data_IF_452418207579
#
_entry.id   IF_452418207579
#
_cell.length_a   1.000
_cell.length_b   1.000
_cell.length_c   1.000
_cell.angle_alpha   90.00
_cell.angle_beta   90.00
_cell.angle_gamma   90.00
#
_symmetry.space_group_name_H-M   'P 1'
#
loop_
_entity.id
_entity.type
_entity.pdbx_description
1 polymer ?
#
# COMPACT_ATOMS: atom_id res chain seq x y z
N UNK A 1 -2.83 -8.36 7.49
CA UNK A 1 -3.59 -9.82 7.30
C UNK A 1 -3.14 -10.74 6.66
N UNK A 2 -2.58 -11.97 7.31
CA UNK A 2 -2.29 -12.91 6.33
C UNK A 2 -3.63 -13.38 5.37
N UNK A 3 -3.13 -14.20 4.34
CA UNK A 3 -4.18 -15.07 3.34
C UNK A 3 -4.59 -16.00 4.23
N UNK A 4 -5.52 -16.68 4.17
CA UNK A 4 -6.34 -17.28 5.25
C UNK A 4 -7.52 -17.96 4.70
N UNK A 5 -7.84 -17.55 3.34
CA UNK A 5 -9.02 -18.17 2.44
C UNK A 5 -8.64 -18.88 1.32
N UNK A 6 -9.53 -20.07 0.91
CA UNK A 6 -9.04 -20.28 -0.25
C UNK A 6 -10.05 -19.77 -1.19
N UNK A 7 -10.01 -19.80 -3.11
CA UNK A 7 -10.83 -19.54 -3.85
C UNK A 7 -12.25 -19.78 -3.36
N UNK A 8 -13.00 -21.36 -3.35
CA UNK A 8 -14.40 -21.12 -2.89
C UNK A 8 -14.70 -20.07 -1.50
N UNK A 9 -13.82 -20.21 -0.53
CA UNK A 9 -14.68 -19.56 0.89
C UNK A 9 -14.60 -18.46 0.60
N UNK A 10 -13.50 -17.88 -0.60
CA UNK A 10 -13.89 -16.15 -0.42
C UNK A 10 -15.34 -16.10 -1.63
N UNK A 11 -15.74 -16.97 -2.22
CA UNK A 11 -16.75 -17.07 -3.20
C UNK A 11 -18.49 -17.00 -2.18
N UNK A 12 -17.81 -18.19 -1.08
CA UNK A 12 -18.83 -17.92 0.31
C UNK A 12 -19.30 -16.69 0.87
N UNK A 13 -17.89 -16.09 0.53
CA UNK A 13 -18.30 -14.38 1.26
C UNK A 13 -18.49 -13.46 0.50
N UNK A 14 -18.49 -13.64 -0.32
CA UNK A 14 -18.91 -12.33 -1.30
C UNK A 14 -19.79 -11.43 -1.42
N UNK A 15 -20.80 -11.64 -0.36
CA UNK A 15 -21.68 -10.90 -0.28
C UNK A 15 -21.31 -10.04 1.28
N UNK A 16 -20.69 -10.29 1.96
CA UNK A 16 -20.20 -10.05 3.38
C UNK A 16 -19.17 -8.48 2.82
N UNK A 17 -19.52 -7.39 3.01
CA UNK A 17 -18.96 -5.91 2.91
C UNK A 17 -17.44 -6.03 3.33
N UNK A 18 -16.51 -6.66 3.34
CA UNK A 18 -15.05 -6.62 4.53
C UNK A 18 -14.12 -5.29 3.69
N UNK A 19 -13.34 -4.33 4.68
CA UNK A 19 -12.24 -3.80 4.04
C UNK A 19 -11.24 -4.58 5.00
N UNK A 20 -9.91 -4.57 4.43
CA UNK A 20 -9.09 -5.28 4.96
C UNK A 20 -7.72 -4.43 5.05
N UNK A 21 -6.72 -4.01 5.98
CA UNK A 21 -6.09 -2.83 5.63
C UNK A 21 -4.69 -3.49 5.83
N UNK A 22 -3.42 -2.67 4.45
CA UNK A 22 -2.33 -3.08 4.61
C UNK A 22 -1.30 -2.23 4.75
N UNK A 23 -0.33 -1.88 5.68
CA UNK A 23 0.46 -1.31 6.40
C UNK A 23 1.69 -0.99 5.31
N UNK A 24 1.85 0.07 4.47
CA UNK A 24 3.19 0.22 4.28
C UNK A 24 3.87 -1.21 3.28
N UNK A 25 4.96 -1.43 3.50
CA UNK A 25 5.69 -2.81 2.94
C UNK A 25 5.32 -4.09 3.73
N UNK A 26 4.77 -3.77 4.78
CA UNK A 26 4.35 -5.38 5.44
C UNK A 26 4.21 -6.74 4.67
N UNK A 27 4.86 -7.46 4.88
CA UNK A 27 4.95 -8.36 3.83
C UNK A 27 4.01 -9.73 4.48
N UNK A 28 3.51 -9.12 5.83
CA UNK A 28 2.35 -10.44 6.11
C UNK A 28 1.11 -10.71 5.16
N UNK A 29 0.63 -9.59 4.57
CA UNK A 29 -0.23 -9.96 3.63
C UNK A 29 0.01 -10.65 2.80
N UNK A 30 1.62 -11.05 2.08
CA UNK A 30 1.65 -11.61 1.29
C UNK A 30 1.99 -13.10 1.24
N UNK A 31 1.97 -13.51 2.47
CA UNK A 31 1.89 -15.12 3.03
C UNK A 31 0.28 -15.57 3.74
N UNK A 32 0.21 -16.95 3.10
CA UNK A 32 0.43 -17.74 2.41
C UNK A 32 0.20 -16.97 1.35
N UNK A 33 1.47 -17.77 0.08
CA UNK A 33 1.44 -17.09 -1.09
C UNK A 33 0.28 -17.37 -2.02
N UNK A 34 -0.28 -17.21 -3.08
CA UNK A 34 -1.46 -16.77 -3.73
C UNK A 34 -1.50 -18.08 -4.79
N UNK A 35 -1.37 -19.29 -4.09
CA UNK A 35 -1.25 -20.45 -4.30
C UNK A 35 -2.08 -21.89 -3.54
N UNK A 36 -2.24 -22.67 -3.92
CA UNK A 36 -2.61 -24.01 -3.15
C UNK A 36 -1.62 -24.46 -2.51
N UNK A 37 -1.62 -24.22 -1.06
CA UNK A 37 -0.39 -24.46 -0.11
C UNK A 37 -0.65 -25.52 0.48
N UNK A 38 -2.06 -26.57 0.56
CA UNK A 38 -2.41 -27.55 1.08
C UNK A 38 -2.50 -28.69 0.34
N UNK A 39 -1.76 -28.68 -0.65
CA UNK A 39 -1.23 -29.93 -1.34
C UNK A 39 0.11 -30.71 -0.86
N UNK A 40 0.72 -31.88 -1.51
CA UNK A 40 1.04 -33.08 -1.19
C UNK A 40 2.69 -32.22 -0.91
N UNK A 41 2.98 -31.63 -1.61
CA UNK A 41 4.99 -30.83 -1.42
C UNK A 41 4.83 -29.96 -0.52
N UNK A 42 3.69 -29.06 0.13
CA UNK A 42 3.93 -28.09 1.10
C UNK A 42 3.12 -28.82 2.54
N UNK A 43 2.63 -30.02 2.44
CA UNK A 43 2.46 -31.24 3.82
C UNK A 43 3.64 -32.02 3.73
N UNK A 44 4.38 -32.12 2.79
CA UNK A 44 5.39 -33.00 3.06
C UNK A 44 7.03 -32.23 3.20
N UNK A 45 7.10 -31.03 3.01
CA UNK A 45 8.23 -30.55 2.86
C UNK A 45 7.92 -29.07 3.47
N UNK A 46 6.82 -28.75 4.39
CA UNK A 46 7.00 -27.58 5.06
C UNK A 46 7.74 -26.44 4.78
N UNK A 47 8.91 -26.72 5.70
CA UNK A 47 10.34 -25.56 5.74
C UNK A 47 10.72 -25.41 4.46
N UNK A 48 11.15 -26.45 3.79
CA UNK A 48 11.78 -26.30 2.54
C UNK A 48 10.63 -25.57 1.58
N UNK A 49 9.57 -25.83 1.35
CA UNK A 49 8.48 -25.87 0.83
C UNK A 49 8.24 -24.53 0.23
N UNK A 50 8.49 -23.79 1.71
CA UNK A 50 8.67 -21.95 2.31
C UNK A 50 9.83 -21.61 1.80
N UNK A 51 10.86 -21.90 1.97
CA UNK A 51 11.66 -21.46 1.47
C UNK A 51 11.93 -21.88 0.13
N UNK A 52 11.42 -22.60 -0.63
CA UNK A 52 11.16 -22.92 -2.25
C UNK A 52 10.34 -21.93 -3.24
N UNK A 53 9.63 -21.84 -2.08
CA UNK A 53 8.61 -20.46 -2.69
C UNK A 53 9.45 -19.45 -2.62
N UNK A 54 10.18 -18.63 -1.80
CA UNK A 54 10.67 -17.86 -1.78
C UNK A 54 12.23 -17.72 -2.57
N UNK A 55 12.40 -19.02 -3.54
CA UNK A 55 13.24 -19.54 -3.97
C UNK A 55 12.90 -19.72 -5.66
N UNK A 56 11.64 -19.89 -6.31
CA UNK A 56 10.72 -19.68 -6.69
C UNK A 56 10.39 -18.21 -7.50
N UNK A 57 10.42 -17.24 -6.24
CA UNK A 57 10.72 -15.73 -6.65
C UNK A 57 12.05 -15.25 -7.08
N UNK A 58 13.11 -16.06 -7.10
CA UNK A 58 14.18 -16.13 -7.78
C UNK A 58 14.86 -16.85 -8.84
N UNK A 59 14.06 -17.84 -9.05
CA UNK A 59 14.79 -18.82 -10.45
C UNK A 59 13.75 -19.22 -11.93
N UNK A 60 14.16 -18.63 -12.62
CA UNK A 60 13.46 -18.64 -14.51
C UNK A 60 13.96 -20.45 -14.72
N UNK A 61 14.34 -21.38 -13.96
CA UNK A 61 14.13 -22.53 -14.36
C UNK A 61 12.75 -23.17 -14.71
N UNK A 62 12.94 -24.04 -15.75
CA UNK A 62 11.87 -25.33 -16.69
C UNK A 62 11.20 -25.88 -15.41
N UNK A 63 12.24 -26.36 -14.82
CA UNK A 63 11.47 -27.34 -13.36
C UNK A 63 10.45 -26.49 -12.93
N UNK A 64 10.61 -25.43 -12.51
CA UNK A 64 9.96 -24.38 -12.09
C UNK A 64 8.40 -24.08 -12.72
N UNK A 65 8.19 -24.69 -13.93
CA UNK A 65 7.14 -24.33 -14.96
C UNK A 65 6.17 -25.44 -14.84
N UNK A 66 7.30 -26.81 -14.80
CA UNK A 66 6.59 -28.06 -14.75
C UNK A 66 6.03 -28.24 -13.13
N UNK A 67 6.61 -27.78 -12.27
CA UNK A 67 6.14 -27.38 -10.61
C UNK A 67 4.18 -26.61 -10.79
N UNK A 68 4.76 -25.85 -11.31
CA UNK A 68 3.74 -24.55 -11.08
C UNK A 68 2.52 -25.14 -11.95
N UNK A 69 2.63 -25.60 -12.85
CA UNK A 69 1.65 -26.71 -14.39
C UNK A 69 1.49 -27.81 -13.23
N UNK A 70 1.66 -28.79 -12.58
CA UNK A 70 1.80 -29.74 -11.45
C UNK A 70 0.94 -29.48 -10.11
N UNK A 71 0.76 -28.36 -9.72
CA UNK A 71 0.29 -27.98 -8.34
C UNK A 71 -0.45 -26.75 -8.88
N UNK A 72 -0.84 -26.61 -10.14
CA UNK A 72 -2.33 -25.69 -10.44
C UNK A 72 -3.50 -26.63 -10.21
N UNK A 73 -3.96 -25.80 -8.94
CA UNK A 73 -5.03 -26.19 -8.06
C UNK A 73 -6.01 -24.66 -8.15
N UNK A 74 -7.45 -25.22 -8.26
CA UNK A 74 -8.50 -23.84 -8.13
C UNK A 74 -7.95 -23.43 -6.88
N UNK A 75 -8.32 -24.15 -5.74
CA UNK A 75 -7.96 -24.02 -4.11
C UNK A 75 -7.16 -23.02 -4.16
N UNK A 76 -6.60 -21.81 -4.44
CA UNK A 76 -5.40 -21.09 -3.72
C UNK A 76 -6.01 -19.98 -2.90
N UNK A 77 -4.85 -19.78 -2.41
CA UNK A 77 -4.97 -19.02 -1.01
C UNK A 77 -5.16 -17.25 -1.41
N UNK A 78 -6.37 -16.71 -0.75
CA UNK A 78 -6.90 -15.65 -1.71
C UNK A 78 -7.00 -14.56 -0.30
N UNK A 79 -7.11 -13.61 -0.69
CA UNK A 79 -7.67 -12.58 0.79
C UNK A 79 -9.17 -11.88 0.40
N UNK A 80 -9.73 -11.98 1.01
CA UNK A 80 -11.12 -11.17 0.82
C UNK A 80 -11.47 -10.09 1.38
N UNK A 81 -11.82 -9.16 0.48
CA UNK A 81 -12.88 -7.88 0.89
C UNK A 81 -11.50 -7.17 0.51
N UNK A 82 -11.71 -5.64 0.13
CA UNK A 82 -11.34 -4.45 -0.63
C UNK A 82 -10.27 -3.79 0.50
N UNK A 83 -8.92 -3.28 -0.20
CA UNK A 83 -8.16 -2.89 0.47
C UNK A 83 -8.04 -1.23 0.45
N UNK A 84 -7.48 -1.17 2.26
CA UNK A 84 -7.57 0.10 2.52
C UNK A 84 -5.70 0.07 2.49
N UNK A 85 -5.31 0.88 2.47
CA UNK A 85 -3.53 1.23 1.85
C UNK A 85 -3.26 2.27 2.87
N UNK A 86 -1.84 2.32 4.24
CA UNK A 86 -1.84 3.20 4.62
C UNK A 86 -0.14 3.41 3.81
N UNK A 87 -0.17 3.93 2.89
CA UNK A 87 0.86 4.67 2.05
C UNK A 87 1.37 5.41 2.55
N UNK A 88 3.20 4.86 2.58
CA UNK A 88 4.46 5.88 2.81
C UNK A 88 4.26 6.24 0.96
N UNK A 89 3.62 7.89 0.47
CA UNK A 89 3.82 8.01 -0.84
C UNK A 89 5.43 8.63 -0.98
N UNK A 90 5.96 8.46 -1.73
CA UNK A 90 7.34 9.69 -2.06
C UNK A 90 6.89 10.23 -3.25
N UNK A 91 7.37 11.35 -3.69
CA UNK A 91 8.05 12.43 -4.43
C UNK A 91 8.35 11.95 -5.52
N UNK A 92 9.21 10.92 -5.36
CA UNK A 92 10.03 10.36 -6.58
C UNK A 92 10.31 8.88 -5.98
N UNK A 93 10.18 7.86 -7.02
CA UNK A 93 10.63 6.60 -6.75
C UNK A 93 12.04 6.57 -6.79
N UNK A 94 12.53 6.13 -5.98
CA UNK A 94 14.73 5.73 -5.79
C UNK A 94 15.13 5.68 -6.99
N UNK A 95 14.45 4.33 -7.77
CA UNK A 95 15.09 3.68 -8.97
C UNK A 95 15.02 5.14 -9.95
N UNK A 96 14.02 5.80 -9.81
CA UNK A 96 13.81 6.92 -11.40
C UNK A 96 15.23 7.68 -11.22
N UNK A 97 15.81 8.14 -9.95
CA UNK A 97 16.81 8.41 -9.71
C UNK A 97 17.84 7.76 -9.71
N UNK A 98 18.04 7.03 -9.67
CA UNK A 98 19.07 5.48 -9.96
C UNK A 98 19.01 5.60 -11.53
N UNK A 99 18.19 5.51 -11.96
CA UNK A 99 18.16 5.48 -14.19
C UNK A 99 19.12 6.98 -14.30
N UNK A 100 19.18 7.49 -13.93
CA UNK A 100 19.13 9.18 -14.18
C UNK A 100 20.77 9.86 -14.15
N UNK A 101 21.62 9.96 -14.91
CA UNK A 101 23.06 10.63 -14.97
C UNK A 101 22.88 11.54 -14.43
N UNK A 102 22.84 12.56 -13.92
CA UNK A 102 22.39 13.53 -12.84
C UNK A 102 23.41 14.11 -12.76
N UNK A 103 23.83 15.64 -12.57
CA UNK A 103 24.81 16.56 -11.83
C UNK A 103 24.39 16.17 -10.76
N UNK A 104 26.07 17.04 -9.83
CA UNK A 104 26.14 17.30 -8.50
C UNK A 104 24.78 17.91 -8.15
N UNK A 105 24.80 18.80 -8.10
CA UNK A 105 23.12 19.86 -7.93
C UNK A 105 21.79 19.21 -7.73
N UNK A 106 21.73 18.64 -9.44
CA UNK A 106 20.67 18.15 -9.08
C UNK A 106 20.52 16.92 -8.18
N UNK A 107 21.94 16.20 -7.86
CA UNK A 107 21.56 14.80 -6.76
C UNK A 107 21.56 15.58 -5.28
N UNK A 108 22.21 16.64 -5.33
CA UNK A 108 21.34 17.70 -3.85
C UNK A 108 20.39 17.29 -3.98
N UNK A 109 19.56 18.10 -4.69
CA UNK A 109 18.06 18.40 -5.06
C UNK A 109 16.95 16.75 -5.28
N UNK A 110 18.09 16.21 -5.43
CA UNK A 110 17.21 14.69 -5.61
C UNK A 110 17.27 13.95 -4.54
N UNK A 111 18.15 14.39 -3.20
CA UNK A 111 18.03 14.01 -1.92
C UNK A 111 16.78 14.53 -1.15
N UNK A 112 16.50 15.92 -1.59
CA UNK A 112 15.32 16.67 -1.02
C UNK A 112 14.22 16.14 -1.66
N UNK A 113 13.95 15.76 -2.98
CA UNK A 113 13.22 15.14 -3.41
C UNK A 113 12.54 13.70 -3.01
N UNK A 114 13.90 12.57 -2.72
CA UNK A 114 14.15 11.46 -2.30
C UNK A 114 13.25 11.44 -0.54
N UNK A 115 13.63 12.44 0.04
CA UNK A 115 13.37 12.43 1.25
C UNK A 115 11.69 13.15 1.73
N UNK A 116 11.46 13.89 0.42
CA UNK A 116 10.04 14.40 0.57
C UNK A 116 9.17 12.87 -0.12
N UNK A 117 8.29 12.13 1.63
CA UNK A 117 7.31 11.73 1.69
C UNK A 117 6.47 11.86 2.52
N UNK A 118 5.21 11.09 2.31
CA UNK A 118 3.84 11.55 3.29
C UNK A 118 3.65 10.09 3.56
N UNK A 119 2.33 10.11 4.92
CA UNK A 119 1.85 8.30 4.97
C UNK A 119 0.14 9.14 4.96
N UNK A 120 -0.43 8.41 3.71
CA UNK A 120 -1.83 8.79 3.70
C UNK A 120 -2.22 7.42 3.97
N UNK A 121 -4.21 7.27 3.82
CA UNK A 121 -5.00 6.42 4.05
C UNK A 121 -5.59 6.31 2.51
N UNK A 122 -5.46 5.73 1.98
CA UNK A 122 -6.06 5.47 0.56
C UNK A 122 -7.25 4.21 1.14
N UNK A 123 -8.44 4.79 0.60
CA UNK A 123 -9.40 3.61 0.35
C UNK A 123 -10.10 3.90 -1.05
N UNK A 124 -10.03 2.85 -1.77
CA UNK A 124 -10.57 3.06 -3.07
C UNK A 124 -11.57 3.74 -3.38
N UNK A 125 -13.31 2.84 -2.81
CA UNK A 125 -14.39 3.37 -2.78
C UNK A 125 -14.93 3.96 -1.58
N UNK A 126 -14.09 5.13 -1.10
CA UNK A 126 -14.87 5.54 -0.08
C UNK A 126 -16.02 6.26 0.06
N UNK A 127 -15.85 6.88 -1.32
CA UNK A 127 -17.00 7.90 -2.11
C UNK A 127 -17.03 7.64 -3.36
N UNK A 128 -18.43 7.57 -4.17
CA UNK A 128 -18.58 7.62 -5.44
C UNK A 128 -18.33 8.43 -6.33
N UNK A 129 -18.15 9.62 -5.35
CA UNK A 129 -17.85 10.79 -6.34
C UNK A 129 -16.41 11.00 -6.62
N UNK A 130 -16.01 9.77 -5.76
CA UNK A 130 -13.90 9.95 -6.00
C UNK A 130 -13.41 8.64 -6.91
N UNK A 131 -14.37 8.16 -7.26
CA UNK A 131 -13.84 6.62 -7.30
C UNK A 131 -13.30 6.61 -8.23
N UNK A 132 -13.43 7.58 -9.40
CA UNK A 132 -12.72 7.83 -10.51
C UNK A 132 -11.18 8.71 -10.59
N UNK A 133 -10.83 8.75 -9.28
CA UNK A 133 -9.60 9.58 -8.77
C UNK A 133 -8.62 7.88 -8.54
N UNK A 134 -9.15 7.11 -7.94
CA UNK A 134 -8.33 5.49 -8.19
C UNK A 134 -8.12 5.19 -9.47
N UNK A 135 -9.47 5.25 -10.48
CA UNK A 135 -8.76 5.05 -11.36
C UNK A 135 -7.74 5.66 -12.83
N UNK A 136 -8.04 6.63 -12.24
CA UNK A 136 -6.85 7.41 -12.84
C UNK A 136 -5.86 7.69 -12.27
N UNK A 137 -5.59 7.28 -10.80
CA UNK A 137 -4.38 6.92 -10.41
C UNK A 137 -3.59 5.71 -10.98
N UNK A 138 -4.36 4.75 -11.11
CA UNK A 138 -3.90 3.74 -12.19
C UNK A 138 -3.55 3.81 -12.73
N UNK A 139 -4.26 4.61 -14.13
CA UNK A 139 -3.59 4.95 -15.02
C UNK A 139 -2.51 5.55 -15.06
N UNK A 140 -2.58 6.52 -14.22
CA UNK A 140 -0.83 7.82 -14.39
C UNK A 140 0.19 5.82 -13.92
N UNK A 141 -0.16 5.75 -13.06
CA UNK A 141 0.71 4.34 -12.35
C UNK A 141 1.01 3.24 -13.63
N UNK A 142 0.16 2.63 -14.10
CA UNK A 142 0.30 2.09 -15.72
C UNK A 142 1.29 3.11 -16.96
N UNK A 143 0.60 4.21 -17.16
CA UNK A 143 1.68 5.36 -18.33
C UNK A 143 3.01 5.28 -17.49
N UNK A 144 3.08 5.39 -16.13
CA UNK A 144 4.87 4.86 -15.71
C UNK A 144 5.50 3.74 -16.06
N UNK A 145 4.80 2.68 -15.89
CA UNK A 145 5.17 1.20 -16.11
C UNK A 145 5.27 1.13 -17.48
N UNK A 146 4.32 2.39 -18.52
CA UNK A 146 4.65 1.83 -19.90
C UNK A 146 6.13 2.58 -20.70
N UNK A 147 6.47 3.21 -20.16
CA UNK A 147 7.90 4.36 -20.50
C UNK A 147 8.53 3.85 -20.27
N UNK A 148 8.85 2.04 -19.16
CA UNK A 148 9.97 1.80 -19.43
C UNK A 148 10.29 0.46 -20.43
N UNK A 149 11.76 1.31 -20.56
CA UNK A 149 12.31 0.17 -21.53
C UNK A 149 12.35 -1.62 -21.02
N UNK A 150 12.38 -2.74 -21.84
CA UNK A 150 12.19 -3.95 -21.43
C UNK A 150 13.39 -4.18 -20.39
N UNK A 151 14.30 -3.14 -21.11
CA UNK A 151 15.93 -4.02 -20.17
C UNK A 151 15.37 -3.28 -18.15
N UNK A 152 14.62 -1.77 -18.51
CA UNK A 152 14.34 -0.99 -17.36
C UNK A 152 13.66 -1.87 -16.46
N UNK A 153 12.34 -2.67 -17.38
CA UNK A 153 11.32 -3.43 -16.71
C UNK A 153 11.69 -4.55 -15.85
N UNK A 154 13.26 -5.57 -17.01
CA UNK A 154 13.70 -6.40 -16.06
C UNK A 154 14.78 -6.00 -15.11
N UNK A 155 15.13 -4.99 -15.05
CA UNK A 155 15.99 -4.56 -13.67
C UNK A 155 15.39 -3.45 -12.32
N UNK A 156 13.70 -3.80 -12.48
CA UNK A 156 12.84 -2.79 -11.85
C UNK A 156 12.07 -4.21 -11.01
N UNK A 157 11.52 -4.45 -12.13
CA UNK A 157 10.40 -5.91 -11.95
C UNK A 157 11.47 -6.94 -12.65
N UNK A 158 12.33 -7.44 -12.41
CA UNK A 158 12.88 -8.28 -12.49
C UNK A 158 11.93 -9.96 -12.03
N UNK A 159 11.44 -10.25 -13.45
CA UNK A 159 10.61 -11.91 -13.16
C UNK A 159 11.17 -12.64 -12.26
N UNK A 160 10.40 -12.98 -11.30
CA UNK A 160 11.03 -13.89 -10.01
C UNK A 160 12.32 -13.15 -9.73
N UNK A 161 12.47 -11.76 -9.31
CA UNK A 161 13.28 -10.48 -8.42
C UNK A 161 12.26 -9.92 -6.99
N UNK A 162 12.35 -10.05 -5.99
CA UNK A 162 12.18 -9.25 -5.75
C UNK A 162 12.51 -7.89 -5.25
N UNK A 163 12.26 -6.64 -6.23
CA UNK A 163 12.60 -5.10 -6.30
C UNK A 163 14.07 -4.96 -5.32
N UNK A 164 15.14 -4.86 -5.35
CA UNK A 164 16.30 -4.75 -4.41
C UNK A 164 16.17 -3.45 -4.10
N UNK A 165 15.03 -2.35 -4.47
CA UNK A 165 14.39 -1.38 -4.18
C UNK A 165 12.83 -0.98 -3.77
N UNK A 166 12.80 -2.11 -3.19
CA UNK A 166 11.61 -2.25 -1.84
C UNK A 166 12.51 -1.50 -1.04
N UNK A 167 12.29 -0.47 -0.20
CA UNK A 167 11.91 0.52 1.27
C UNK A 167 11.59 -1.13 2.26
N UNK A 168 12.84 -1.66 2.79
CA UNK A 168 13.20 -2.54 3.34
C UNK A 168 12.00 -3.75 3.82
N UNK A 169 12.03 -4.45 3.58
CA UNK A 169 10.81 -5.62 4.04
C UNK A 169 10.68 -5.11 5.39
N UNK A 170 10.20 -4.28 5.96
CA UNK A 170 10.06 -4.09 7.61
C UNK A 170 8.79 -4.29 8.00
N UNK A 171 9.61 -5.94 8.96
CA UNK A 171 9.19 -6.20 9.80
C UNK A 171 8.15 -5.37 10.77
N UNK A 172 9.09 -4.11 11.34
CA UNK A 172 8.54 -3.30 12.26
C UNK A 172 7.37 -2.59 11.62
N UNK A 173 6.92 -2.57 10.36
CA UNK A 173 6.00 -2.06 9.66
C UNK A 173 4.57 -3.24 10.31
N UNK A 174 5.00 -4.47 10.76
CA UNK A 174 4.03 -5.18 11.14
C UNK A 174 3.47 -5.17 12.54
N UNK A 175 3.81 -4.25 13.38
CA UNK A 175 3.73 -3.96 14.86
C UNK A 175 2.41 -3.22 14.92
N UNK A 176 1.34 -4.08 15.78
CA UNK A 176 -0.02 -3.16 15.71
C UNK A 176 0.21 -2.34 16.74
N UNK A 177 1.19 -1.78 17.77
CA UNK A 177 0.57 -0.75 17.86
C UNK A 177 1.29 0.63 17.20
N UNK A 178 2.10 0.38 16.33
CA UNK A 178 2.02 1.93 15.21
C UNK A 178 0.67 1.75 14.07
N UNK A 179 0.44 0.70 13.88
CA UNK A 179 -1.33 0.82 13.47
C UNK A 179 -2.15 1.42 14.16
N UNK A 180 -2.25 0.65 14.97
CA UNK A 180 -3.39 1.05 16.06
C UNK A 180 -3.03 2.54 16.46
N UNK A 181 -1.70 3.68 17.07
CA UNK A 181 -1.20 4.55 16.73
C UNK A 181 -1.80 5.44 15.41
N UNK A 182 -1.19 5.10 14.66
CA UNK A 182 -1.42 5.96 13.28
C UNK A 182 -3.01 6.06 13.07
N UNK A 183 -3.90 4.91 13.25
CA UNK A 183 -5.58 4.89 13.08
C UNK A 183 -5.95 6.34 14.33
N UNK A 184 -5.47 5.95 15.30
CA UNK A 184 -5.96 6.96 16.60
C UNK A 184 -5.45 8.17 16.40
N UNK A 185 -3.96 8.66 16.21
CA UNK A 185 -3.94 9.47 15.51
C UNK A 185 -4.90 10.38 14.06
N UNK A 186 -5.04 9.60 13.34
CA UNK A 186 -6.14 9.77 11.89
C UNK A 186 -7.41 10.28 12.46
N UNK A 187 -8.06 9.68 13.38
CA UNK A 187 -9.14 9.52 14.00
C UNK A 187 -9.17 11.09 14.77
N UNK A 188 -8.01 11.57 15.52
CA UNK A 188 -8.14 12.95 15.87
C UNK A 188 -8.33 13.96 15.23
N UNK A 189 -7.04 13.50 14.07
CA UNK A 189 -7.21 14.63 13.18
C UNK A 189 -9.02 14.83 12.41
N UNK A 190 -9.43 13.68 11.94
CA UNK A 190 -10.65 13.94 11.67
C UNK A 190 -12.14 14.16 12.33
N UNK A 191 -11.66 14.55 13.50
CA UNK A 191 -12.60 14.52 14.30
C UNK A 191 -12.28 16.24 15.08
N UNK A 192 -11.21 16.73 14.66
CA UNK A 192 -11.23 18.08 14.89
C UNK A 192 -10.09 18.61 13.53
N UNK A 193 -10.60 18.71 12.88
CA UNK A 193 -10.39 19.00 10.91
C UNK A 193 -9.30 20.49 10.93
N UNK A 194 -9.42 21.26 11.82
CA UNK A 194 -9.16 22.58 11.44
C UNK A 194 -8.41 23.15 12.52
N UNK A 195 -7.29 22.22 13.31
CA UNK A 195 -6.45 21.89 13.66
C UNK A 195 -5.19 21.52 13.37
N UNK A 196 -4.42 22.17 12.82
CA UNK A 196 -3.08 21.27 12.35
C UNK A 196 -2.34 20.54 12.72
N UNK A 197 -3.00 18.97 12.19
CA UNK A 197 -1.79 17.78 13.01
C UNK A 197 -0.49 17.39 12.29
N UNK A 198 0.36 16.55 12.90
CA UNK A 198 1.70 16.32 11.90
C UNK A 198 1.09 15.46 10.35
N UNK A 199 0.07 14.82 10.70
CA UNK A 199 -0.54 14.33 8.87
C UNK A 199 -0.63 15.25 7.99
N UNK A 200 -1.77 16.30 8.55
CA UNK A 200 -1.82 17.42 7.34
C UNK A 200 -0.66 18.16 7.01
N UNK A 201 0.20 18.17 8.37
CA UNK A 201 1.34 19.86 7.55
C UNK A 201 2.13 18.60 7.10
N UNK A 202 2.19 17.02 7.38
CA UNK A 202 3.40 16.59 6.48
C UNK A 202 2.77 16.51 4.70
N UNK A 203 1.20 16.17 4.75
CA UNK A 203 0.69 16.51 3.34
C UNK A 203 0.30 17.50 2.44
N UNK A 204 0.43 18.44 3.34
CA UNK A 204 0.96 20.10 2.71
C UNK A 204 2.32 20.28 2.24
N UNK A 205 3.61 19.52 3.26
CA UNK A 205 4.48 20.28 2.58
C UNK A 205 4.70 19.13 1.83
N UNK A 206 4.88 17.97 1.95
CA UNK A 206 4.91 16.81 0.86
C UNK A 206 4.21 17.69 -0.27
N UNK A 207 3.22 18.00 -0.70
CA UNK A 207 2.32 18.70 -1.47
C UNK A 207 3.39 19.75 -2.31
N UNK A 208 3.64 21.04 -1.75
CA UNK A 208 4.42 22.24 -1.46
C UNK A 208 5.86 22.14 -2.17
N UNK A 209 6.71 20.90 -1.57
CA UNK A 209 7.78 20.46 -2.23
C UNK A 209 7.52 19.61 -3.39
N UNK A 210 6.35 19.00 -3.53
CA UNK A 210 6.24 18.33 -5.00
C UNK A 210 6.07 19.32 -6.17
N UNK A 211 5.42 20.70 -5.78
CA UNK A 211 4.85 22.34 -6.45
C UNK A 211 6.30 22.51 -7.13
N UNK A 212 7.42 23.03 -5.85
CA UNK A 212 8.66 23.29 -6.28
C UNK A 212 9.59 22.48 -7.01
N UNK A 213 9.31 21.05 -6.74
CA UNK A 213 10.48 20.18 -7.62
C UNK A 213 9.40 19.85 -9.04
N UNK A 214 8.72 20.47 -9.01
CA UNK A 214 7.46 19.79 -10.13
C UNK A 214 8.68 19.35 -11.37
N UNK A 215 9.30 20.18 -12.29
CA UNK A 215 10.22 19.98 -13.62
C UNK A 215 11.33 18.34 -13.23
N UNK A 216 11.30 18.46 -11.90
CA UNK A 216 12.09 17.26 -11.84
C UNK A 216 11.37 15.89 -11.63
N UNK A 217 10.02 15.79 -11.36
CA UNK A 217 9.14 14.94 -10.99
C UNK A 217 8.05 14.41 -12.34
N UNK A 218 8.22 13.34 -12.86
CA UNK A 218 7.52 12.65 -13.93
C UNK A 218 5.88 12.67 -13.82
N UNK A 219 5.54 13.44 -14.95
CA UNK A 219 3.93 13.81 -15.14
C UNK A 219 2.92 12.55 -14.14
N UNK A 220 3.61 11.90 -15.13
CA UNK A 220 2.80 10.45 -14.16
C UNK A 220 2.75 10.48 -12.50
N UNK A 221 3.55 10.60 -11.92
CA UNK A 221 4.17 10.24 -10.80
C UNK A 221 3.46 11.58 -9.74
N UNK A 222 3.70 13.01 -10.43
CA UNK A 222 3.17 14.15 -9.57
C UNK A 222 1.70 13.74 -9.53
N UNK A 223 0.63 13.53 -11.19
CA UNK A 223 0.09 13.46 -10.73
C UNK A 223 -0.82 12.20 -10.07
N UNK A 224 -0.32 11.12 -10.51
CA UNK A 224 -1.05 9.93 -9.31
C UNK A 224 -0.69 10.29 -7.79
N UNK A 225 0.35 10.76 -7.25
CA UNK A 225 0.24 11.41 -6.10
C UNK A 225 -0.82 12.67 -5.57
N UNK A 226 -1.09 13.22 -6.46
CA UNK A 226 -2.49 14.16 -6.50
C UNK A 226 -3.63 13.77 -6.05
N UNK A 227 -3.97 12.46 -7.08
CA UNK A 227 -5.30 11.60 -6.48
C UNK A 227 -4.67 11.27 -5.61
N UNK A 228 -3.79 11.05 -4.85
CA UNK A 228 -3.77 10.15 -3.79
C UNK A 228 -4.18 11.17 -2.80
N UNK A 229 -3.46 12.05 -2.13
CA UNK A 229 -3.57 13.62 -1.74
C UNK A 229 -5.29 13.61 -1.77
N UNK A 230 -5.65 13.92 -2.60
CA UNK A 230 -7.52 14.19 -3.03
C UNK A 230 -7.85 12.87 -1.82
N UNK A 231 -7.47 11.64 -2.69
CA UNK A 231 -8.42 10.40 -1.98
C UNK A 231 -8.23 10.20 -0.42
N UNK A 232 -6.73 10.75 -0.22
CA UNK A 232 -6.86 10.85 1.92
C UNK A 232 -7.97 11.67 2.36
N UNK A 233 -7.68 13.22 1.57
CA UNK A 233 -9.04 14.18 2.11
C UNK A 233 -10.21 13.55 2.04
N UNK A 234 -10.73 12.65 1.76
CA UNK A 234 -12.09 12.02 1.60
C UNK A 234 -12.21 11.81 2.51
N UNK A 235 -10.94 11.12 3.84
CA UNK A 235 -11.51 10.46 4.94
C UNK A 235 -12.30 11.32 6.00
N UNK A 236 -12.69 12.62 5.91
CA UNK A 236 -13.46 13.15 6.66
C UNK A 236 -14.65 12.65 6.53
N UNK A 237 -15.07 12.25 5.14
CA UNK A 237 -16.68 11.94 5.00
C UNK A 237 -17.07 10.58 5.81
N UNK A 238 -16.18 9.75 6.08
CA UNK A 238 -16.01 8.64 6.49
C UNK A 238 -16.74 8.45 8.08
N UNK A 239 -16.80 9.70 8.38
CA UNK A 239 -17.40 9.74 10.02
C UNK A 239 -18.88 10.27 10.12
N UNK A 240 -19.45 10.77 8.78
CA UNK A 240 -21.02 10.86 8.93
C UNK A 240 -21.50 10.05 9.20
N UNK A 241 -21.88 8.77 9.31
CA UNK A 241 -22.35 8.07 9.51
C UNK A 241 -22.24 7.70 11.39
N UNK A 242 -20.86 7.67 11.79
CA UNK A 242 -20.90 7.88 13.62
C UNK A 242 -21.33 9.17 13.78
N UNK A 243 -21.40 10.18 13.55
CA UNK A 243 -22.16 10.97 14.23
C UNK A 243 -23.74 11.40 13.70
N UNK A 244 -24.38 10.13 13.14
CA UNK A 244 -26.05 10.35 13.13
C UNK A 244 -26.27 9.71 14.59
N UNK A 245 -25.57 9.19 14.94
CA UNK A 245 -25.76 8.04 16.14
C UNK A 245 -25.42 8.98 17.77
N UNK A 246 -26.04 8.49 18.73
CA UNK A 246 -25.82 9.05 19.42
C UNK A 246 -24.11 8.28 20.17
N UNK A 247 -24.65 7.04 20.41
CA UNK A 247 -23.75 6.08 20.66
C UNK A 247 -22.12 6.58 19.67
N UNK A 248 -22.23 6.69 18.15
CA UNK A 248 -21.20 7.04 17.45
C UNK A 248 -20.90 8.57 18.22
N UNK A 249 -21.68 9.67 18.72
CA UNK A 249 -21.08 10.76 18.93
C UNK A 249 -20.33 10.55 20.14
N UNK A 250 -20.44 9.91 21.29
CA UNK A 250 -20.08 9.80 22.16
C UNK A 250 -18.50 8.78 22.03
N UNK A 251 -18.51 8.10 21.22
CA UNK A 251 -16.95 6.94 20.70
C UNK A 251 -16.20 8.42 20.23
N UNK A 252 -16.86 9.38 19.07
CA UNK A 252 -15.76 10.13 18.70
C UNK A 252 -15.73 11.39 19.97
N UNK A 253 -16.03 11.90 20.77
CA UNK A 253 -15.74 12.47 21.80
C UNK A 253 -14.63 11.96 22.03
N UNK A 254 -14.06 10.75 22.58
CA UNK A 254 -13.06 10.69 22.83
C UNK A 254 -11.57 10.69 22.37
N UNK A 255 -11.76 10.98 20.95
CA UNK A 255 -10.78 11.78 20.25
C UNK A 255 -11.19 12.82 19.81
N UNK A 256 -12.09 13.52 20.44
CA UNK A 256 -12.06 15.49 20.57
C UNK A 256 -11.23 15.81 21.77
N UNK A 257 -11.13 15.38 23.05
CA UNK A 257 -11.34 15.57 23.97
C UNK A 257 -10.08 15.40 24.84
N UNK A 258 -9.10 14.69 24.14
CA UNK A 258 -8.14 14.51 24.82
C UNK A 258 -8.15 13.31 26.03
N UNK A 259 -9.14 13.81 26.29
CA UNK A 259 -9.59 12.61 27.87
C UNK A 259 -9.01 11.11 27.18
N UNK A 260 -8.39 10.28 28.25
CA UNK A 260 -8.67 9.36 28.52
C UNK A 260 -9.77 8.53 29.10
N UNK A 261 -10.63 8.09 28.68
CA UNK A 261 -11.61 7.29 29.34
C UNK A 261 -11.15 6.36 30.48
N UNK A 262 -12.15 6.53 31.69
CA UNK A 262 -10.94 5.83 32.73
C UNK A 262 -11.54 4.08 32.01
N UNK A 263 -10.45 3.44 32.43
CA UNK A 263 -11.03 1.80 31.97
C UNK A 263 -11.73 1.59 33.46
#
# INVERSE_FOLDING_TARGET
MPRTLTRSAVQELSSIIHYRHVNEDDPVPSVPFEKDMDNSFFNYWTPAGYDWEIMKLVSPSPIVKAIKQATASQEIYLHHGKVVHFLKASACPEWLIAASNVSLIARLSAEEILSNTTKLYLIPELDKETEHLFAQAGEQQNALFDQLTPQEKDKLFAENKNPELKDKLSILNHFSSRYAGYINARLKELCEPDKMTVYQDSQRQFKEKMDVYKRLIPDAIYYRNLCFLEMDKQLITSLAVSQQTEKGKLALQHYCDGKELPV
#
